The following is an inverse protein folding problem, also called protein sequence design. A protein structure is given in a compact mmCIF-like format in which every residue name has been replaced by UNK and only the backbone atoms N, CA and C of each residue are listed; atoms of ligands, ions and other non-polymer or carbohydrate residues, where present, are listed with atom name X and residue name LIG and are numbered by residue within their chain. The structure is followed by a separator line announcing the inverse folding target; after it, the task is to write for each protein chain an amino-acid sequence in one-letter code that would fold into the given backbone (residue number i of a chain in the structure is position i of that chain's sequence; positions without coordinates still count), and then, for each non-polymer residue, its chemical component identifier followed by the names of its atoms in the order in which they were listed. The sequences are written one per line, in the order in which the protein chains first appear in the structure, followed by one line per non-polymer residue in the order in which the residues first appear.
data_IF_667460969050
#
_entry.id   IF_667460969050
#
_cell.length_a   1.000
_cell.length_b   1.000
_cell.length_c   1.000
_cell.angle_alpha   90.00
_cell.angle_beta   90.00
_cell.angle_gamma   90.00
#
_symmetry.space_group_name_H-M   'P 1'
#
loop_
_entity.id
_entity.type
_entity.pdbx_description
1 polymer ?
#
# COMPACT_ATOMS: atom_id res chain seq x y z
N UNK A 1 20.65 -29.01 19.20
CA UNK A 1 20.20 -28.21 18.13
C UNK A 1 21.32 -29.16 17.09
N UNK A 2 20.94 -31.02 16.20
CA UNK A 2 21.51 -31.11 15.57
C UNK A 2 22.30 -30.76 14.07
N UNK A 3 23.40 -30.89 13.50
CA UNK A 3 23.68 -30.22 11.87
C UNK A 3 24.48 -30.93 11.34
N UNK A 4 23.93 -30.70 10.25
CA UNK A 4 24.45 -31.25 9.08
C UNK A 4 25.64 -31.17 8.45
N UNK A 5 25.98 -31.39 7.39
CA UNK A 5 27.33 -30.89 6.53
C UNK A 5 27.08 -30.75 5.23
N UNK A 6 27.02 -29.45 4.63
CA UNK A 6 26.34 -29.01 3.32
C UNK A 6 28.22 -28.37 2.73
N UNK A 7 27.74 -28.25 1.48
CA UNK A 7 29.15 -27.80 0.91
C UNK A 7 28.28 -27.22 -0.46
N UNK A 8 29.49 -25.99 -0.80
CA UNK A 8 29.59 -24.63 -1.53
C UNK A 8 31.10 -24.73 -2.13
N UNK A 9 31.14 -23.87 -3.30
CA UNK A 9 32.70 -23.83 -3.76
C UNK A 9 33.77 -22.98 -3.02
N UNK A 10 33.24 -22.65 -1.38
CA UNK A 10 34.31 -22.24 -0.22
C UNK A 10 34.22 -23.31 0.52
N UNK A 11 34.16 -24.57 0.49
CA UNK A 11 33.99 -25.66 1.36
C UNK A 11 32.82 -26.11 1.82
N UNK A 12 33.32 -26.45 3.14
CA UNK A 12 32.39 -27.25 4.17
C UNK A 12 31.51 -26.10 5.04
N UNK A 13 30.42 -26.47 5.11
CA UNK A 13 29.76 -25.17 6.40
C UNK A 13 28.60 -25.96 7.37
N UNK A 14 28.36 -25.90 8.74
CA UNK A 14 27.51 -26.60 9.14
C UNK A 14 26.09 -25.81 9.20
N UNK A 15 25.29 -26.88 8.81
CA UNK A 15 23.56 -26.12 8.68
C UNK A 15 22.77 -27.02 9.88
N UNK A 16 21.74 -26.21 10.29
CA UNK A 16 20.81 -27.04 11.31
C UNK A 16 20.22 -28.08 10.45
N UNK A 17 19.56 -29.66 10.95
CA UNK A 17 19.71 -30.75 10.13
C UNK A 17 18.08 -30.49 9.92
N UNK A 18 17.07 -29.56 11.05
CA UNK A 18 15.77 -29.20 10.75
C UNK A 18 15.71 -28.77 9.29
N UNK A 19 16.50 -27.59 9.12
CA UNK A 19 16.43 -26.99 7.81
C UNK A 19 16.40 -27.42 6.21
N UNK A 20 15.45 -26.65 5.59
CA UNK A 20 15.89 -27.15 4.15
C UNK A 20 17.33 -26.42 3.33
N UNK A 21 17.16 -24.88 3.76
CA UNK A 21 18.31 -24.38 3.51
C UNK A 21 19.95 -25.30 3.27
N UNK A 22 20.84 -24.88 2.60
CA UNK A 22 21.77 -24.90 2.28
C UNK A 22 23.09 -24.23 2.71
N UNK A 23 24.31 -24.37 2.01
CA UNK A 23 25.77 -23.71 2.30
C UNK A 23 25.33 -22.03 2.51
N UNK A 24 25.23 -22.02 1.04
CA UNK A 24 25.15 -20.26 1.15
C UNK A 24 24.19 -20.19 1.80
N UNK A 25 22.99 -20.05 2.00
CA UNK A 25 21.94 -19.57 3.05
C UNK A 25 22.34 -19.47 4.44
N UNK A 26 23.33 -20.67 4.91
CA UNK A 26 24.03 -20.41 5.81
C UNK A 26 25.25 -19.32 6.41
N UNK A 27 25.69 -19.40 5.24
CA UNK A 27 27.02 -18.01 5.48
C UNK A 27 26.43 -17.18 5.13
N UNK A 28 25.56 -16.55 4.32
CA UNK A 28 24.71 -15.49 4.52
C UNK A 28 23.41 -15.35 5.43
N UNK A 29 23.12 -15.87 6.77
CA UNK A 29 23.38 -15.53 7.96
C UNK A 29 24.05 -15.46 8.69
N UNK A 30 25.11 -16.15 9.03
CA UNK A 30 26.60 -15.62 9.32
C UNK A 30 27.20 -14.27 9.14
N UNK A 31 27.08 -13.80 7.84
CA UNK A 31 28.05 -12.87 6.98
C UNK A 31 27.16 -11.71 6.92
N UNK A 32 26.06 -11.78 7.33
CA UNK A 32 24.78 -10.38 7.27
C UNK A 32 24.04 -10.30 8.68
N UNK A 33 24.33 -9.92 9.76
CA UNK A 33 23.81 -10.19 11.33
C UNK A 33 23.61 -8.93 11.78
N UNK A 34 22.56 -7.97 10.11
CA UNK A 34 21.92 -6.77 10.65
C UNK A 34 20.52 -6.91 10.80
N UNK A 35 20.03 -6.61 11.54
CA UNK A 35 17.88 -6.67 11.64
C UNK A 35 18.09 -7.46 11.69
N UNK A 36 18.70 -8.36 12.24
CA UNK A 36 18.42 -9.86 12.31
C UNK A 36 17.03 -10.25 13.28
N UNK A 37 15.74 -10.81 12.82
CA UNK A 37 14.83 -10.99 13.70
C UNK A 37 13.86 -9.86 13.18
N UNK A 38 14.06 -8.73 13.51
CA UNK A 38 13.29 -7.73 13.04
C UNK A 38 13.12 -7.22 11.04
N UNK A 39 14.39 -6.82 10.52
CA UNK A 39 14.71 -6.94 8.55
C UNK A 39 14.76 -7.94 7.83
N UNK A 40 13.78 -8.96 7.79
CA UNK A 40 13.60 -9.95 7.53
C UNK A 40 13.33 -9.99 6.17
N UNK A 41 13.91 -10.70 4.79
CA UNK A 41 13.34 -10.49 3.38
C UNK A 41 11.29 -11.01 3.64
N UNK A 42 10.84 -9.96 2.47
CA UNK A 42 9.44 -10.13 3.09
C UNK A 42 9.37 -11.01 2.58
N UNK A 43 7.56 -11.80 2.98
CA UNK A 43 7.42 -13.15 2.79
C UNK A 43 6.32 -13.22 1.23
N UNK A 44 6.22 -12.09 1.18
CA UNK A 44 6.05 -11.60 -0.38
C UNK A 44 6.63 -11.91 -1.29
N UNK A 45 8.15 -11.34 -0.94
CA UNK A 45 9.37 -12.02 -1.77
C UNK A 45 9.37 -13.82 -1.95
N UNK A 46 9.24 -14.24 -0.86
CA UNK A 46 9.51 -15.37 -0.54
C UNK A 46 8.33 -16.32 -1.61
N UNK A 47 7.25 -15.58 -1.47
CA UNK A 47 6.22 -16.30 -2.32
C UNK A 47 5.90 -15.55 -3.59
N UNK A 48 6.66 -14.90 -4.08
CA UNK A 48 7.07 -14.52 -5.61
C UNK A 48 8.11 -15.16 -6.15
N UNK A 49 8.66 -15.83 -5.36
CA UNK A 49 10.15 -16.81 -5.51
C UNK A 49 9.72 -18.28 -5.83
N UNK A 50 8.97 -18.87 -5.26
CA UNK A 50 7.44 -19.79 -5.35
C UNK A 50 7.00 -19.88 -6.51
N UNK A 51 6.69 -18.80 -7.50
CA UNK A 51 5.76 -19.09 -8.25
C UNK A 51 6.94 -18.98 -9.03
N UNK A 52 7.86 -17.83 -9.38
CA UNK A 52 8.70 -17.80 -10.67
C UNK A 52 9.59 -19.40 -10.91
N UNK A 53 9.97 -20.23 -9.16
CA UNK A 53 10.96 -21.13 -9.73
C UNK A 53 9.43 -22.44 -10.67
N UNK A 54 8.56 -22.45 -9.83
CA UNK A 54 7.40 -22.96 -10.44
C UNK A 54 7.66 -23.19 -11.71
N UNK A 55 7.32 -21.40 -12.18
CA UNK A 55 6.95 -20.94 -13.70
C UNK A 55 7.99 -21.33 -14.43
N UNK A 56 9.49 -21.37 -13.86
CA UNK A 56 10.55 -21.72 -14.86
C UNK A 56 10.91 -23.12 -14.69
N UNK A 57 10.82 -24.27 -13.81
CA UNK A 57 10.54 -25.66 -14.17
C UNK A 57 9.58 -25.82 -15.23
N UNK A 58 8.31 -25.34 -15.12
CA UNK A 58 7.56 -25.54 -16.57
C UNK A 58 7.83 -25.44 -17.05
N UNK A 59 8.50 -24.03 -17.16
CA UNK A 59 9.14 -23.46 -18.85
C UNK A 59 10.10 -24.53 -19.59
N UNK A 60 10.97 -24.95 -18.42
CA UNK A 60 12.15 -25.82 -19.02
C UNK A 60 11.90 -27.01 -19.18
N UNK A 61 10.51 -27.37 -18.40
CA UNK A 61 10.03 -29.31 -19.02
C UNK A 61 9.24 -29.36 -20.41
N UNK A 62 9.34 -27.81 -20.86
CA UNK A 62 8.57 -28.13 -21.97
C UNK A 62 9.87 -27.31 -23.15
N UNK A 63 11.07 -26.66 -22.75
CA UNK A 63 12.13 -26.33 -23.90
C UNK A 63 13.05 -26.94 -23.52
N UNK A 64 13.44 -28.00 -22.44
CA UNK A 64 15.15 -28.66 -22.15
C UNK A 64 14.35 -30.16 -21.55
N UNK A 65 13.20 -30.69 -21.85
CA UNK A 65 12.41 -32.30 -21.46
C UNK A 65 13.83 -33.30 -20.85
N UNK A 66 14.77 -33.24 -21.96
CA UNK A 66 15.89 -34.05 -21.48
C UNK A 66 16.40 -33.74 -20.11
N UNK A 67 16.75 -32.65 -19.49
CA UNK A 67 16.90 -31.86 -18.55
C UNK A 67 15.76 -32.14 -17.59
N UNK A 68 14.77 -31.16 -17.53
CA UNK A 68 13.79 -31.46 -16.87
C UNK A 68 12.76 -32.40 -17.20
N UNK A 69 13.43 -33.69 -16.27
CA UNK A 69 12.62 -34.57 -16.73
C UNK A 69 10.97 -34.66 -15.60
N UNK A 70 10.08 -35.65 -16.18
CA UNK A 70 8.68 -35.26 -15.50
C UNK A 70 8.91 -35.45 -13.78
N UNK A 71 10.08 -36.28 -13.17
CA UNK A 71 10.51 -36.93 -12.02
C UNK A 71 10.47 -35.62 -11.15
N UNK A 72 11.84 -34.75 -11.85
CA UNK A 72 12.29 -33.82 -10.97
C UNK A 72 10.94 -32.62 -11.50
N UNK A 73 10.47 -32.49 -12.56
CA UNK A 73 9.61 -31.27 -12.64
C UNK A 73 8.26 -31.72 -11.67
N UNK A 74 7.49 -32.64 -10.68
CA UNK A 74 6.83 -33.25 -10.22
C UNK A 74 7.32 -32.91 -8.14
N UNK A 75 9.04 -33.10 -8.46
CA UNK A 75 9.02 -33.23 -6.99
C UNK A 75 9.58 -31.39 -7.01
N UNK A 76 9.93 -30.92 -7.66
CA UNK A 76 10.16 -29.42 -7.84
C UNK A 76 9.06 -28.45 -7.55
N UNK A 77 7.81 -28.56 -8.57
CA UNK A 77 6.31 -28.04 -8.08
C UNK A 77 6.01 -28.58 -7.06
N UNK A 78 6.28 -29.38 -6.44
CA UNK A 78 5.12 -29.44 -5.04
C UNK A 78 5.92 -28.97 -4.09
N UNK A 79 7.54 -29.02 -4.13
CA UNK A 79 7.84 -28.04 -2.99
C UNK A 79 8.20 -26.48 -3.33
N UNK A 80 7.66 -26.16 -4.90
CA UNK A 80 7.52 -24.95 -4.98
C UNK A 80 6.15 -24.17 -4.62
N UNK A 81 4.89 -25.41 -4.34
CA UNK A 81 3.42 -25.00 -3.91
C UNK A 81 3.81 -25.16 -2.29
N UNK A 82 4.75 -25.68 -1.55
CA UNK A 82 5.04 -25.26 -0.16
C UNK A 82 5.29 -24.40 -0.11
N UNK A 83 6.60 -23.41 -0.88
CA UNK A 83 6.81 -22.18 -0.39
C UNK A 83 5.59 -21.15 -0.95
N UNK A 84 4.73 -21.96 -1.76
CA UNK A 84 3.74 -20.59 -2.29
C UNK A 84 2.84 -20.50 -1.33
N UNK A 85 2.22 -21.69 -0.64
CA UNK A 85 1.48 -21.36 0.69
C UNK A 85 1.71 -20.92 2.20
N UNK A 86 3.16 -20.65 2.38
CA UNK A 86 3.59 -20.23 2.99
C UNK A 86 4.05 -21.34 4.32
N UNK A 87 4.18 -22.66 3.91
CA UNK A 87 4.40 -23.50 4.84
C UNK A 87 5.76 -24.01 5.35
N UNK A 88 7.12 -23.24 3.97
CA UNK A 88 8.13 -23.28 4.08
C UNK A 88 8.49 -21.84 4.96
N UNK A 89 7.90 -20.61 5.02
CA UNK A 89 8.28 -19.76 5.68
C UNK A 89 9.55 -19.58 6.55
N UNK A 90 9.43 -20.81 7.58
CA UNK A 90 11.04 -20.82 8.44
C UNK A 90 11.79 -21.05 8.15
N UNK A 91 11.92 -21.36 6.94
CA UNK A 91 13.10 -22.10 6.07
C UNK A 91 14.03 -20.29 5.26
N UNK A 92 13.41 -19.52 5.35
CA UNK A 92 13.85 -18.58 4.90
C UNK A 92 14.36 -17.21 6.16
N UNK A 93 15.32 -17.10 6.48
CA UNK A 93 15.67 -16.56 7.42
C UNK A 93 16.70 -15.34 7.17
N UNK A 94 17.34 -15.22 5.93
CA UNK A 94 17.61 -14.21 5.42
C UNK A 94 17.11 -12.87 5.23
N UNK A 95 17.97 -11.83 6.47
CA UNK A 95 17.77 -10.02 6.05
C UNK A 95 17.98 -9.73 4.91
N UNK A 96 17.34 -8.25 5.35
CA UNK A 96 17.46 -7.64 3.83
C UNK A 96 18.86 -7.14 3.47
N UNK A 97 19.82 -6.68 4.49
CA UNK A 97 20.68 -6.20 4.32
C UNK A 97 21.67 -7.16 4.34
N UNK A 98 21.26 -8.05 2.83
CA UNK A 98 22.31 -8.74 2.26
C UNK A 98 22.97 -8.68 0.99
N UNK A 99 23.79 -8.85 -0.18
CA UNK A 99 23.98 -9.01 -1.02
C UNK A 99 23.05 -7.97 -1.86
N UNK A 100 23.23 -6.46 -2.75
CA UNK A 100 22.28 -5.79 -3.35
C UNK A 100 21.16 -6.52 -4.73
N UNK A 101 22.08 -7.57 -4.97
CA UNK A 101 21.17 -8.17 -6.18
C UNK A 101 20.64 -9.09 -5.47
N UNK A 102 20.29 -9.36 -4.46
CA UNK A 102 19.48 -10.42 -4.00
C UNK A 102 20.01 -11.45 -4.64
N UNK A 103 20.91 -12.29 -4.54
CA UNK A 103 22.18 -13.78 -4.58
C UNK A 103 20.95 -14.41 -3.65
N UNK A 104 21.34 -14.14 -2.28
CA UNK A 104 21.24 -14.90 -1.52
C UNK A 104 19.91 -15.35 -1.12
N UNK A 105 18.82 -14.53 -1.39
CA UNK A 105 17.54 -14.96 -1.20
C UNK A 105 17.01 -15.65 -2.58
N UNK A 106 17.71 -15.69 -3.61
CA UNK A 106 17.41 -16.76 -4.77
C UNK A 106 17.79 -17.79 -4.53
N UNK A 107 19.56 -18.05 -4.08
CA UNK A 107 20.31 -19.33 -3.33
C UNK A 107 19.53 -19.84 -2.52
N UNK A 108 18.63 -18.94 -1.25
CA UNK A 108 17.64 -20.10 -0.25
C UNK A 108 16.58 -20.78 -1.34
N UNK A 109 16.02 -19.33 -1.80
CA UNK A 109 14.72 -20.14 -2.32
C UNK A 109 15.35 -21.85 -3.62
N UNK A 110 16.47 -21.49 -3.95
CA UNK A 110 17.05 -22.44 -4.70
C UNK A 110 17.03 -23.83 -3.76
N UNK A 111 17.93 -23.58 -2.50
CA UNK A 111 18.38 -25.08 -1.61
C UNK A 111 16.96 -24.91 -0.96
N UNK A 112 16.73 -24.59 -0.94
CA UNK A 112 14.91 -24.78 0.14
C UNK A 112 14.37 -26.20 -1.04
N UNK A 113 13.68 -25.54 -1.99
CA UNK A 113 13.60 -26.58 -3.10
C UNK A 113 14.00 -27.50 -3.48
N UNK A 114 15.31 -27.44 -3.28
CA UNK A 114 16.04 -28.38 -4.11
C UNK A 114 15.71 -30.06 -2.83
N UNK A 115 16.36 -29.30 -1.43
CA UNK A 115 16.19 -30.59 -0.34
C UNK A 115 14.83 -30.56 -0.21
N UNK A 116 13.87 -30.02 -0.36
CA UNK A 116 12.36 -30.41 -0.18
C UNK A 116 11.75 -31.47 -0.89
N UNK A 117 11.92 -30.81 -2.21
CA UNK A 117 11.79 -31.71 -3.61
C UNK A 117 12.33 -33.25 -3.27
N UNK A 118 13.25 -33.03 -2.51
CA UNK A 118 14.86 -34.47 -3.13
C UNK A 118 13.44 -35.12 -1.36
N UNK A 119 13.56 -34.64 -0.81
CA UNK A 119 12.61 -35.64 0.41
C UNK A 119 11.42 -36.01 0.21
N UNK A 120 10.32 -35.20 -0.60
CA UNK A 120 9.45 -35.87 -1.53
C UNK A 120 9.18 -36.36 -2.73
N UNK A 121 10.91 -36.85 -3.39
CA UNK A 121 11.01 -37.84 -4.24
C UNK A 121 11.55 -39.13 -3.33
N UNK A 122 11.77 -38.72 -1.97
CA UNK A 122 12.67 -39.91 -1.49
C UNK A 122 14.42 -40.21 -1.62
N UNK A 123 14.70 -39.62 -2.64
CA UNK A 123 16.27 -39.75 -2.84
C UNK A 123 17.00 -38.26 -3.55
N UNK A 124 18.39 -38.08 -3.46
CA UNK A 124 18.49 -36.67 -4.18
C UNK A 124 18.51 -37.03 -5.74
N UNK A 125 17.11 -35.94 -6.06
CA UNK A 125 17.08 -35.97 -7.60
C UNK A 125 17.24 -34.25 -7.49
N UNK A 126 17.40 -33.83 -7.22
CA UNK A 126 17.50 -32.13 -7.42
C UNK A 126 18.65 -31.65 -6.68
N UNK A 127 19.35 -30.81 -8.06
CA UNK A 127 20.27 -29.72 -7.34
C UNK A 127 20.16 -28.24 -7.34
N UNK A 128 19.97 -27.19 -6.25
CA UNK A 128 19.74 -26.03 -6.10
C UNK A 128 20.51 -25.67 -7.49
N UNK A 129 21.57 -25.35 -8.10
CA UNK A 129 22.08 -24.61 -9.35
C UNK A 129 21.20 -25.44 -10.92
N UNK A 130 21.61 -26.49 -10.98
CA UNK A 130 21.25 -27.43 -11.97
C UNK A 130 19.75 -27.41 -12.43
N UNK A 131 19.27 -27.25 -11.45
CA UNK A 131 17.65 -28.02 -11.74
C UNK A 131 16.59 -26.99 -11.00
N UNK A 132 16.89 -26.36 -10.05
CA UNK A 132 15.61 -25.26 -9.58
C UNK A 132 16.08 -23.73 -10.20
N UNK A 133 17.40 -23.68 -10.42
CA UNK A 133 17.93 -22.24 -11.20
C UNK A 133 18.46 -22.24 -12.26
N UNK A 134 17.86 -23.62 -13.09
CA UNK A 134 18.33 -23.68 -14.67
C UNK A 134 18.00 -22.61 -15.66
N UNK A 135 18.31 -22.25 -16.46
CA UNK A 135 17.71 -21.10 -17.17
C UNK A 135 18.01 -19.76 -16.66
N UNK A 136 18.38 -19.70 -15.74
CA UNK A 136 18.19 -18.47 -14.47
C UNK A 136 19.62 -17.85 -14.11
N UNK A 137 19.14 -16.49 -13.59
CA UNK A 137 20.58 -16.00 -13.06
C UNK A 137 19.94 -15.47 -11.88
N UNK A 138 20.32 -15.07 -10.45
CA UNK A 138 20.17 -13.80 -9.18
C UNK A 138 19.88 -12.55 -10.02
N UNK A 139 20.37 -12.48 -10.77
CA UNK A 139 20.28 -11.18 -11.17
C UNK A 139 19.24 -10.60 -11.99
N UNK A 140 18.15 -11.77 -12.52
CA UNK A 140 16.95 -11.81 -13.42
C UNK A 140 16.03 -12.14 -12.12
N UNK A 141 15.85 -12.84 -11.73
CA UNK A 141 15.20 -13.70 -10.97
C UNK A 141 14.80 -12.30 -9.90
N UNK A 142 15.63 -12.22 -9.09
CA UNK A 142 15.03 -11.12 -7.51
C UNK A 142 14.45 -10.01 -8.10
N UNK A 143 14.70 -8.99 -9.13
CA UNK A 143 13.79 -8.32 -10.25
C UNK A 143 12.34 -8.69 -10.60
N UNK A 144 12.20 -9.89 -11.00
CA UNK A 144 11.31 -10.91 -11.32
C UNK A 144 10.22 -11.19 -10.19
N UNK A 145 10.72 -11.40 -9.09
CA UNK A 145 10.14 -11.73 -7.83
C UNK A 145 9.68 -10.32 -7.21
N UNK A 146 10.40 -9.31 -7.12
CA UNK A 146 9.78 -7.78 -6.80
C UNK A 146 9.01 -7.61 -7.74
N UNK A 147 8.89 -7.77 -8.81
CA UNK A 147 7.57 -7.50 -9.53
C UNK A 147 6.26 -7.95 -9.46
N UNK A 148 6.67 -9.50 -9.83
CA UNK A 148 5.55 -10.60 -8.61
C UNK A 148 5.03 -10.29 -7.94
N UNK A 149 5.58 -9.97 -6.67
CA UNK A 149 5.35 -9.81 -5.22
C UNK A 149 4.60 -8.32 -5.41
N UNK A 150 5.15 -7.31 -6.11
CA UNK A 150 4.22 -5.67 -5.65
C UNK A 150 3.53 -5.90 -6.76
N UNK A 151 2.57 -6.98 -7.76
CA UNK A 151 1.60 -6.92 -8.33
C UNK A 151 0.78 -7.54 -7.48
N UNK A 152 0.57 -8.51 -7.11
CA UNK A 152 -0.36 -9.10 -6.49
C UNK A 152 -0.39 -8.65 -4.65
N UNK A 153 0.80 -7.75 -4.05
CA UNK A 153 0.29 -6.75 -3.27
C UNK A 153 -0.63 -6.12 -3.17
N UNK A 154 -0.39 -4.83 -4.29
CA UNK A 154 -1.21 -4.18 -4.93
C UNK A 154 -2.88 -4.40 -5.30
N UNK A 155 -2.68 -5.51 -6.35
CA UNK A 155 -4.14 -6.44 -6.98
C UNK A 155 -5.10 -6.65 -5.79
N UNK A 156 -4.12 -7.84 -4.97
CA UNK A 156 -4.96 -8.78 -4.13
C UNK A 156 -5.50 -7.94 -2.68
N UNK A 157 -5.06 -6.90 -2.64
CA UNK A 157 -4.39 -6.25 -0.98
C UNK A 157 -5.18 -4.86 -0.78
N UNK A 158 -3.83 -3.90 -1.63
CA UNK A 158 -4.44 -2.17 -1.46
C UNK A 158 -5.79 -2.17 -1.98
N UNK A 159 -5.44 -2.73 -3.79
CA UNK A 159 -6.93 -2.21 -4.03
C UNK A 159 -7.92 -2.38 -4.02
N UNK A 160 -8.41 -3.89 -3.38
CA UNK A 160 -9.39 -4.10 -2.38
C UNK A 160 -9.99 -3.23 -1.39
N UNK A 161 -9.06 -3.20 -0.50
CA UNK A 161 -8.99 -2.16 0.71
C UNK A 161 -9.67 -0.65 0.60
N UNK A 162 -8.99 -0.29 -0.35
CA UNK A 162 -9.53 1.10 -1.32
C UNK A 162 -10.88 0.87 -1.73
N UNK A 163 -11.32 -0.12 -2.05
CA UNK A 163 -12.64 -0.56 -2.87
C UNK A 163 -13.65 -0.54 -1.83
N UNK A 164 -13.17 -1.29 -0.53
CA UNK A 164 -14.10 -1.40 0.80
C UNK A 164 -14.32 -0.04 1.25
N UNK A 165 -13.67 0.84 1.27
CA UNK A 165 -13.71 2.49 1.70
C UNK A 165 -14.36 3.61 1.01
N UNK A 166 -14.09 2.82 -0.23
CA UNK A 166 -14.95 3.95 -0.83
C UNK A 166 -16.64 3.46 -1.40
N UNK A 167 -16.69 2.55 -0.68
CA UNK A 167 -17.89 1.44 -1.10
C UNK A 167 -18.86 2.03 0.55
N UNK A 168 -17.92 2.96 1.62
CA UNK A 168 -18.13 3.16 3.15
C UNK A 168 -18.67 4.34 2.57
N UNK A 169 -18.13 5.18 2.02
CA UNK A 169 -17.85 6.54 1.65
C UNK A 169 -18.98 7.01 1.10
N UNK A 170 -19.70 5.98 -0.03
CA UNK A 170 -20.88 5.84 -0.78
C UNK A 170 -22.04 5.63 -0.16
N UNK A 171 -21.96 5.18 0.69
CA UNK A 171 -23.62 4.74 1.40
C UNK A 171 -23.44 5.84 2.53
N UNK A 172 -21.95 6.48 3.09
CA UNK A 172 -22.34 7.88 3.92
C UNK A 172 -22.74 9.06 3.81
N UNK A 173 -22.78 8.95 2.21
CA UNK A 173 -23.10 10.18 1.19
C UNK A 173 -24.13 10.23 1.38
N UNK A 174 -24.56 8.91 0.55
CA UNK A 174 -26.23 9.17 0.51
C UNK A 174 -27.09 9.01 2.11
N UNK A 175 -26.56 8.68 2.73
CA UNK A 175 -27.10 8.72 4.37
C UNK A 175 -27.29 10.00 4.92
N UNK A 176 -26.15 10.99 4.20
CA UNK A 176 -25.90 12.30 4.70
C UNK A 176 -26.54 13.47 4.13
N UNK A 177 -27.18 13.16 3.00
CA UNK A 177 -27.55 13.71 1.77
C UNK A 177 -28.37 15.44 1.87
N UNK A 178 -29.50 15.13 3.32
CA UNK A 178 -29.75 16.63 3.55
C UNK A 178 -29.64 17.52 4.51
N UNK A 179 -28.71 16.82 4.74
CA UNK A 179 -27.58 17.87 6.23
C UNK A 179 -26.72 18.61 5.67
N UNK A 180 -27.07 20.15 5.54
CA UNK A 180 -26.61 21.27 5.73
C UNK A 180 -25.25 21.75 6.58
N UNK A 181 -24.31 21.84 6.70
CA UNK A 181 -23.17 22.50 7.45
C UNK A 181 -22.34 23.98 7.39
N UNK A 182 -21.86 24.01 8.26
CA UNK A 182 -20.90 25.03 7.24
C UNK A 182 -19.12 24.14 6.46
N UNK A 183 -19.06 25.15 5.95
CA UNK A 183 -17.87 24.57 4.81
C UNK A 183 -16.68 25.30 5.47
N UNK A 184 -15.26 25.00 5.88
CA UNK A 184 -14.56 25.62 6.12
C UNK A 184 -12.80 25.77 5.50
N UNK A 185 -12.42 26.51 4.88
CA UNK A 185 -11.33 27.03 4.19
C UNK A 185 -10.14 27.77 5.47
N UNK A 186 -8.72 27.58 5.41
CA UNK A 186 -7.84 27.53 6.54
C UNK A 186 -8.51 27.45 7.72
N UNK A 187 -9.14 26.20 8.26
CA UNK A 187 -9.85 25.58 9.43
C UNK A 187 -10.83 27.40 9.58
N UNK A 188 -11.11 28.45 9.02
CA UNK A 188 -11.85 29.07 9.16
C UNK A 188 -13.03 28.83 8.71
N UNK A 189 -14.13 29.55 9.50
CA UNK A 189 -15.75 29.37 8.90
C UNK A 189 -15.86 30.08 7.64
N UNK A 190 -16.48 29.44 6.38
CA UNK A 190 -16.76 29.67 5.16
C UNK A 190 -18.83 29.30 4.79
N UNK A 191 -18.44 29.59 3.67
CA UNK A 191 -19.91 29.27 3.13
C UNK A 191 -20.40 27.81 3.37
N UNK A 192 -21.83 27.95 3.40
CA UNK A 192 -22.52 26.53 3.61
C UNK A 192 -22.07 25.28 2.21
N UNK A 193 -22.27 23.92 2.87
CA UNK A 193 -22.07 22.80 1.96
C UNK A 193 -23.29 22.35 2.73
N UNK A 194 -22.79 20.40 2.35
CA UNK A 194 -23.87 19.59 2.28
C UNK A 194 -22.76 18.60 3.11
N UNK A 195 -22.85 17.68 4.19
CA UNK A 195 -22.44 16.53 4.35
C UNK A 195 -22.03 15.62 3.27
N UNK A 196 -22.91 15.26 2.78
CA UNK A 196 -22.71 14.47 1.61
C UNK A 196 -21.71 15.08 0.63
N UNK A 197 -21.54 16.04 0.26
CA UNK A 197 -20.67 17.01 -0.71
C UNK A 197 -19.25 16.88 0.12
N UNK A 198 -19.24 17.10 1.60
CA UNK A 198 -17.67 17.03 2.43
C UNK A 198 -17.27 15.51 1.58
N UNK A 199 -17.75 14.10 2.07
CA UNK A 199 -18.05 13.06 1.60
C UNK A 199 -17.27 12.72 0.81
N UNK A 200 -18.63 13.13 -0.35
CA UNK A 200 -17.81 12.98 -1.84
C UNK A 200 -16.48 13.22 -2.13
N UNK A 201 -15.83 14.61 -1.89
CA UNK A 201 -14.92 14.78 -1.61
C UNK A 201 -14.03 14.08 -1.32
N UNK A 202 -13.94 13.10 -0.32
CA UNK A 202 -12.93 12.12 0.64
C UNK A 202 -13.26 10.89 -0.42
N UNK A 203 -14.68 10.38 -1.08
CA UNK A 203 -14.86 9.42 -1.96
C UNK A 203 -13.85 9.69 -3.01
N UNK A 204 -14.00 10.88 -3.79
CA UNK A 204 -13.24 10.87 -5.36
C UNK A 204 -12.00 10.80 -5.11
N UNK A 205 -11.59 11.44 -4.00
CA UNK A 205 -9.54 10.97 -3.98
C UNK A 205 -9.65 10.06 -3.96
N UNK A 206 -9.90 8.95 -3.19
CA UNK A 206 -10.20 7.44 -3.27
C UNK A 206 -10.51 7.00 -4.52
N UNK A 207 -11.08 7.05 -5.23
CA UNK A 207 -11.55 6.90 -6.58
C UNK A 207 -10.58 6.89 -7.76
N UNK A 208 -9.38 8.30 -7.72
CA UNK A 208 -8.44 8.76 -8.21
C UNK A 208 -7.29 7.74 -8.12
N UNK A 209 -6.97 8.00 -6.86
CA UNK A 209 -6.17 7.09 -6.25
C UNK A 209 -5.82 5.50 -6.81
N UNK A 210 -7.35 4.81 -6.80
CA UNK A 210 -7.65 3.43 -7.04
C UNK A 210 -7.09 3.54 -8.47
N UNK A 211 -7.42 4.43 -9.30
CA UNK A 211 -7.43 4.83 -11.14
C UNK A 211 -5.37 4.77 -11.41
N UNK A 212 -4.61 5.62 -10.36
CA UNK A 212 -3.37 5.41 -10.36
C UNK A 212 -3.12 4.62 -9.97
N UNK A 213 -3.04 3.77 -9.31
CA UNK A 213 -3.04 2.71 -8.61
C UNK A 213 -2.93 1.40 -9.97
N UNK A 214 -3.82 1.34 -10.33
CA UNK A 214 -4.27 0.57 -11.42
C UNK A 214 -3.08 1.03 -12.74
N UNK A 215 -2.90 2.22 -13.06
CA UNK A 215 -2.26 2.89 -14.25
C UNK A 215 -0.21 2.08 -14.06
N UNK A 216 -0.28 2.46 -12.53
CA UNK A 216 1.20 2.03 -12.17
C UNK A 216 1.42 0.29 -12.38
N UNK A 217 0.20 -0.46 -12.33
CA UNK A 217 0.21 -2.34 -12.47
C UNK A 217 1.09 -2.20 -13.75
N UNK A 218 0.48 -1.63 -15.04
CA UNK A 218 1.33 -1.74 -16.05
C UNK A 218 2.53 -2.07 -16.72
N UNK A 219 3.52 -0.97 -16.51
CA UNK A 219 4.94 -1.48 -16.55
C UNK A 219 5.32 -2.46 -15.59
N UNK A 220 4.62 -3.03 -14.27
CA UNK A 220 5.05 -3.80 -13.31
C UNK A 220 4.71 -5.25 -13.78
N UNK A 221 3.31 -5.61 -14.96
CA UNK A 221 3.53 -6.81 -15.44
C UNK A 221 4.57 -7.23 -16.36
N UNK A 222 5.88 -6.24 -16.65
CA UNK A 222 7.18 -6.71 -17.42
C UNK A 222 8.40 -7.39 -16.56
N UNK A 223 8.22 -8.84 -16.61
CA UNK A 223 9.47 -9.48 -16.08
C UNK A 223 10.91 -9.09 -17.01
N UNK A 224 11.49 -9.37 -15.41
CA UNK A 224 13.52 -9.43 -16.59
C UNK A 224 13.71 -10.38 -16.61
N UNK A 225 12.55 -11.62 -15.93
CA UNK A 225 13.28 -13.12 -16.28
C UNK A 225 13.68 -13.60 -17.79
N UNK A 226 14.83 -14.25 -17.73
CA UNK A 226 15.27 -14.84 -19.21
C UNK A 226 16.38 -13.86 -20.09
N UNK A 227 16.73 -12.68 -19.23
CA UNK A 227 18.18 -12.09 -18.80
C UNK A 227 19.34 -12.46 -18.71
N UNK A 228 18.87 -13.46 -17.55
CA UNK A 228 20.43 -14.17 -16.96
C UNK A 228 21.30 -13.45 -16.19
N UNK A 229 22.38 -13.43 -16.47
CA UNK A 229 23.74 -12.44 -16.22
C UNK A 229 23.94 -11.08 -16.02
N UNK A 230 23.20 -10.47 -17.30
CA UNK A 230 23.69 -9.04 -17.64
C UNK A 230 22.72 -8.71 -18.95
N UNK A 231 21.83 -9.40 -18.95
CA UNK A 231 20.44 -9.10 -19.87
C UNK A 231 20.54 -9.77 -21.29
N UNK A 232 21.31 -10.47 -21.68
CA UNK A 232 21.86 -11.01 -23.10
C UNK A 232 21.01 -12.34 -23.54
N UNK A 233 20.83 -13.37 -22.10
CA UNK A 233 19.77 -14.81 -22.47
C UNK A 233 20.83 -15.60 -21.96
N UNK A 234 22.17 -15.28 -21.80
CA UNK A 234 23.19 -15.99 -22.03
C UNK A 234 22.94 -17.63 -21.08
N UNK A 235 22.91 -19.23 -21.76
CA UNK A 235 23.02 -20.35 -21.10
C UNK A 235 20.96 -20.54 -20.88
N UNK A 236 20.40 -19.48 -21.17
CA UNK A 236 18.67 -19.48 -21.39
C UNK A 236 18.41 -20.31 -22.89
N UNK A 237 17.39 -21.15 -23.42
CA UNK A 237 16.93 -21.55 -24.42
C UNK A 237 16.27 -20.54 -24.76
N UNK A 238 16.05 -20.37 -25.99
CA UNK A 238 15.29 -18.99 -27.03
C UNK A 238 13.65 -19.66 -26.57
N UNK A 239 12.94 -18.37 -26.31
CA UNK A 239 11.67 -18.20 -26.36
C UNK A 239 11.58 -18.88 -24.21
N UNK A 240 12.98 -19.00 -23.93
CA UNK A 240 12.18 -19.09 -22.36
C UNK A 240 11.46 -18.14 -21.52
N UNK A 241 12.12 -16.74 -22.03
CA UNK A 241 11.70 -15.59 -21.68
C UNK A 241 9.84 -15.15 -21.53
N UNK A 242 9.81 -15.44 -22.67
CA UNK A 242 8.36 -15.32 -23.09
C UNK A 242 6.98 -16.53 -22.50
N UNK A 243 7.48 -17.71 -22.74
CA UNK A 243 7.44 -18.87 -22.06
C UNK A 243 7.05 -18.72 -20.50
N UNK A 244 7.84 -18.74 -19.77
CA UNK A 244 7.99 -18.48 -18.07
C UNK A 244 7.16 -17.21 -18.06
N UNK A 245 7.12 -16.31 -18.49
CA UNK A 245 6.03 -14.71 -18.54
C UNK A 245 4.48 -15.83 -18.27
N UNK A 246 4.35 -16.35 -19.31
CA UNK A 246 2.74 -16.92 -19.73
C UNK A 246 2.93 -17.87 -18.33
N UNK A 247 3.65 -18.75 -18.18
CA UNK A 247 3.55 -19.59 -16.68
C UNK A 247 3.10 -19.04 -15.39
N UNK A 248 4.14 -17.38 -15.12
CA UNK A 248 3.49 -16.37 -13.97
C UNK A 248 2.42 -16.28 -13.95
N UNK A 249 1.48 -15.67 -15.63
CA UNK A 249 0.61 -15.55 -15.73
C UNK A 249 0.01 -16.13 -15.40
N UNK A 250 -0.13 -17.69 -16.00
CA UNK A 250 -1.18 -18.48 -15.52
C UNK A 250 -0.88 -19.29 -14.25
N UNK A 251 0.13 -19.34 -13.28
CA UNK A 251 -0.36 -19.48 -12.08
C UNK A 251 -0.94 -18.49 -11.13
N UNK A 252 -0.56 -17.43 -11.38
CA UNK A 252 -1.61 -15.87 -10.91
C UNK A 252 -2.74 -15.49 -11.07
N UNK A 253 -3.32 -16.21 -12.13
CA UNK A 253 -4.11 -15.13 -12.50
C UNK A 253 -4.16 -13.47 -13.55
N UNK A 254 -3.14 -13.34 -13.22
CA UNK A 254 -2.46 -11.88 -13.45
C UNK A 254 -1.69 -11.94 -14.86
N UNK A 255 -1.98 -10.35 -15.79
CA UNK A 255 -1.58 -10.16 -17.50
C UNK A 255 0.33 -10.07 -16.76
N UNK A 256 1.08 -10.89 -16.67
CA UNK A 256 2.63 -10.97 -17.08
C UNK A 256 2.81 -11.23 -18.18
N UNK A 257 3.63 -10.42 -18.41
CA UNK A 257 4.82 -10.92 -19.87
C UNK A 257 6.14 -10.47 -19.63
N UNK A 258 7.00 -10.48 -20.53
CA UNK A 258 8.24 -11.02 -20.72
C UNK A 258 8.59 -9.24 -20.79
N UNK A 259 9.55 -8.31 -20.31
CA UNK A 259 10.10 -7.46 -19.96
C UNK A 259 10.36 -7.35 -21.66
N UNK A 260 10.60 -5.90 -22.50
CA UNK A 260 10.83 -5.11 -23.95
C UNK A 260 12.41 -5.86 -23.75
N UNK A 261 12.99 -4.82 -22.80
CA UNK A 261 14.13 -4.90 -22.89
C UNK A 261 15.10 -5.28 -21.58
N UNK A 262 15.32 -6.50 -21.69
CA UNK A 262 16.46 -7.11 -20.52
C UNK A 262 17.13 -6.52 -19.68
N UNK A 263 18.13 -5.56 -20.49
CA UNK A 263 19.19 -4.99 -20.04
C UNK A 263 18.65 -3.74 -18.74
N UNK A 264 17.40 -2.88 -19.58
CA UNK A 264 16.47 -1.92 -18.50
C UNK A 264 16.18 -2.98 -17.67
N UNK A 265 15.42 -4.22 -17.19
CA UNK A 265 14.58 -4.46 -16.57
C UNK A 265 15.66 -5.16 -15.72
N UNK A 266 16.99 -5.58 -15.98
CA UNK A 266 17.89 -5.69 -14.89
C UNK A 266 18.45 -4.41 -13.68
N UNK A 267 18.53 -3.67 -14.43
CA UNK A 267 19.14 -2.26 -14.05
C UNK A 267 18.66 -1.27 -13.58
N UNK A 268 17.30 -0.84 -14.06
CA UNK A 268 16.34 0.24 -13.92
C UNK A 268 15.16 -0.56 -12.71
N UNK A 269 14.61 0.28 -12.17
CA UNK A 269 13.55 0.18 -10.85
C UNK A 269 12.49 1.20 -10.59
N UNK A 270 12.67 2.02 -12.30
CA UNK A 270 11.50 2.89 -12.19
C UNK A 270 10.09 2.65 -12.22
N UNK A 271 9.75 1.18 -12.49
CA UNK A 271 8.28 0.82 -12.61
C UNK A 271 8.15 0.75 -10.88
N UNK A 272 9.11 0.40 -10.33
CA UNK A 272 9.05 0.34 -8.54
C UNK A 272 8.52 1.72 -8.01
N UNK A 273 9.52 2.86 -8.64
CA UNK A 273 9.29 4.23 -7.79
C UNK A 273 7.75 4.97 -8.47
N UNK A 274 7.72 4.48 -9.47
CA UNK A 274 6.02 5.23 -10.30
C UNK A 274 5.23 4.00 -9.51
N UNK A 275 4.82 3.13 -9.43
CA UNK A 275 4.31 2.41 -8.49
C UNK A 275 3.87 2.85 -7.14
N UNK A 276 5.40 3.37 -6.52
CA UNK A 276 4.86 3.79 -5.26
C UNK A 276 5.04 5.38 -5.11
N UNK A 277 5.32 6.45 -5.94
CA UNK A 277 4.91 7.13 -6.00
C UNK A 277 3.02 7.56 -6.06
N UNK A 278 2.54 6.23 -6.62
CA UNK A 278 1.20 5.76 -6.70
C UNK A 278 -0.10 5.61 -5.18
N UNK A 279 1.13 4.82 -4.16
CA UNK A 279 1.12 4.66 -3.45
C UNK A 279 1.05 5.00 -2.18
N UNK A 280 2.20 6.21 -2.42
CA UNK A 280 2.48 7.75 -1.91
C UNK A 280 1.01 8.56 -1.76
N UNK A 281 0.49 8.59 -3.53
CA UNK A 281 -0.41 9.78 -3.30
C UNK A 281 -1.78 9.19 -2.71
N UNK A 282 -1.92 8.23 -2.72
CA UNK A 282 -2.92 7.35 -1.93
C UNK A 282 -2.97 8.14 -0.69
N UNK A 283 -1.36 7.60 0.26
CA UNK A 283 -0.71 7.72 1.76
C UNK A 283 -1.49 9.63 1.89
N UNK A 284 -1.33 10.27 1.28
CA UNK A 284 -1.39 11.47 1.14
C UNK A 284 -2.82 11.93 1.77
N UNK A 285 -3.87 11.14 0.55
CA UNK A 285 -5.21 11.07 0.64
C UNK A 285 -5.43 11.11 1.94
N UNK A 286 -5.20 9.82 2.07
CA UNK A 286 -5.59 9.04 3.64
C UNK A 286 -5.17 10.02 5.14
N UNK A 287 -3.72 10.70 4.79
CA UNK A 287 -3.63 11.62 6.07
C UNK A 287 -4.66 12.61 5.70
N UNK A 288 -5.05 12.88 4.68
CA UNK A 288 -6.42 14.29 4.31
C UNK A 288 -7.69 13.53 5.39
N UNK A 289 -7.79 12.95 4.85
CA UNK A 289 -9.26 12.10 5.21
C UNK A 289 -9.24 12.08 6.41
N UNK A 290 -8.18 11.03 7.56
CA UNK A 290 -8.15 10.53 9.02
C UNK A 290 -8.29 12.49 9.10
N UNK A 291 -7.31 13.10 9.24
CA UNK A 291 -7.40 14.24 9.57
C UNK A 291 -8.74 15.17 9.19
N UNK A 292 -9.13 15.33 8.39
CA UNK A 292 -10.68 16.00 8.51
C UNK A 292 -11.57 15.18 9.57
N UNK A 293 -11.91 13.54 9.60
CA UNK A 293 -12.46 12.76 10.83
C UNK A 293 -11.98 12.91 11.92
N UNK A 294 -10.98 13.39 11.87
CA UNK A 294 -10.15 13.64 13.52
C UNK A 294 -10.76 15.38 14.12
N UNK A 295 -10.85 16.05 13.05
CA UNK A 295 -11.21 17.30 13.34
C UNK A 295 -12.87 17.43 13.62
N UNK A 296 -13.76 17.05 12.62
CA UNK A 296 -15.03 17.07 12.79
C UNK A 296 -15.26 15.88 14.16
N UNK A 297 -14.59 15.01 14.79
CA UNK A 297 -15.26 14.51 16.04
C UNK A 297 -14.36 15.52 17.26
N UNK A 298 -13.93 16.25 16.66
CA UNK A 298 -12.95 16.82 18.34
C UNK A 298 -14.00 17.53 19.42
N UNK A 299 -13.31 17.40 20.43
CA UNK A 299 -14.72 17.86 21.78
C UNK A 299 -14.41 16.75 22.33
N UNK A 300 -16.24 15.84 23.05
CA UNK A 300 -17.43 16.57 21.77
C UNK A 300 -17.87 18.08 22.29
N UNK A 301 -17.52 18.97 23.44
CA UNK A 301 -18.01 19.81 23.90
C UNK A 301 -17.30 20.78 23.77
N UNK A 302 -16.20 21.01 23.52
CA UNK A 302 -15.12 22.53 23.22
C UNK A 302 -14.68 22.53 22.02
N UNK A 303 -14.36 21.41 20.83
CA UNK A 303 -14.41 21.18 20.13
C UNK A 303 -15.48 21.66 18.69
N UNK A 304 -14.90 21.26 17.39
CA UNK A 304 -15.95 21.07 16.40
C UNK A 304 -17.30 20.11 16.70
N UNK A 305 -17.30 18.88 17.15
CA UNK A 305 -17.83 18.05 17.83
C UNK A 305 -19.12 17.19 16.47
N UNK A 306 -19.13 17.90 15.15
CA UNK A 306 -19.86 17.47 14.29
C UNK A 306 -20.24 16.04 13.66
N UNK A 307 -19.49 15.59 14.01
CA UNK A 307 -19.73 13.84 14.07
C UNK A 307 -18.71 13.02 15.20
N UNK A 308 -19.68 11.84 15.26
CA UNK A 308 -19.51 11.00 16.28
C UNK A 308 -18.70 9.70 15.05
N UNK A 309 -17.40 9.12 15.73
CA UNK A 309 -17.12 7.49 15.82
C UNK A 309 -17.13 6.85 16.37
N UNK A 310 -16.55 5.63 16.56
CA UNK A 310 -16.69 4.44 17.06
C UNK A 310 -15.92 4.85 18.21
N UNK A 311 -16.29 4.45 19.61
CA UNK A 311 -15.51 4.27 20.90
C UNK A 311 -14.50 2.43 20.37
N UNK A 312 -13.20 2.84 20.71
CA UNK A 312 -12.71 1.27 20.35
C UNK A 312 -11.91 1.08 21.86
N UNK A 313 -11.44 1.61 22.67
CA UNK A 313 -10.59 1.60 23.83
C UNK A 313 -10.64 3.04 24.54
N UNK A 314 -10.43 3.05 25.82
CA UNK A 314 -10.12 4.46 26.73
C UNK A 314 -8.87 5.12 26.12
N UNK A 315 -9.50 6.09 26.16
CA UNK A 315 -8.46 7.18 25.53
C UNK A 315 -7.25 7.68 26.21
N UNK A 316 -7.51 7.43 27.88
CA UNK A 316 -6.78 8.26 29.03
C UNK A 316 -6.80 7.35 30.57
N UNK A 317 -5.32 7.22 30.79
CA UNK A 317 -5.39 6.73 31.89
C UNK A 317 -5.74 7.62 33.24
N UNK A 318 -5.76 9.00 32.82
CA UNK A 318 -6.31 9.77 34.33
C UNK A 318 -7.60 10.89 33.80
N UNK A 319 -8.39 10.88 32.94
CA UNK A 319 -9.46 11.19 32.35
C UNK A 319 -10.60 10.32 31.83
N UNK A 320 -11.36 9.68 32.92
CA UNK A 320 -12.12 8.66 32.51
C UNK A 320 -13.70 9.09 31.59
N UNK A 321 -13.30 8.11 30.84
CA UNK A 321 -14.59 8.49 29.53
C UNK A 321 -14.24 9.47 28.60
N UNK A 322 -12.96 9.72 28.67
CA UNK A 322 -12.29 10.32 27.23
C UNK A 322 -11.93 8.81 26.58
N UNK A 323 -12.51 9.89 24.92
CA UNK A 323 -12.53 8.62 23.69
C UNK A 323 -10.98 9.61 22.76
N UNK A 324 -10.35 8.65 21.88
CA UNK A 324 -9.20 9.50 21.21
C UNK A 324 -10.15 8.71 19.61
N UNK A 325 -9.94 9.80 18.90
CA UNK A 325 -9.05 8.98 17.23
C UNK A 325 -8.40 8.52 17.09
N UNK A 326 -8.25 7.53 17.73
CA UNK A 326 -7.29 6.34 17.63
C UNK A 326 -6.64 5.65 15.92
N UNK A 327 -7.60 5.45 15.44
CA UNK A 327 -8.02 4.97 14.19
C UNK A 327 -7.10 6.04 13.14
N UNK A 328 -7.73 7.56 13.11
CA UNK A 328 -6.83 8.60 12.30
C UNK A 328 -5.71 8.53 12.75
N UNK A 329 -5.25 8.68 13.93
CA UNK A 329 -3.53 8.87 14.36
C UNK A 329 -2.84 7.90 14.17
N UNK A 330 -3.77 6.11 13.65
CA UNK A 330 -2.95 4.97 13.09
C UNK A 330 -2.79 5.29 11.98
N UNK A 331 -3.54 5.98 11.23
CA UNK A 331 -3.40 5.86 9.39
C UNK A 331 -2.42 7.96 9.14
N UNK A 332 -2.59 8.06 9.92
CA UNK A 332 -1.28 9.46 10.01
C UNK A 332 -0.04 9.36 10.04
N UNK A 333 0.21 8.03 11.38
CA UNK A 333 1.72 7.46 11.21
C UNK A 333 1.82 6.45 10.23
N UNK A 334 0.79 5.53 9.56
CA UNK A 334 0.84 5.06 8.25
C UNK A 334 1.59 5.44 7.15
N UNK A 335 0.75 6.85 6.92
CA UNK A 335 1.03 7.40 5.47
C UNK A 335 2.29 8.13 5.70
N UNK A 336 2.95 8.29 7.07
CA UNK A 336 4.52 9.53 7.16
C UNK A 336 5.19 8.47 6.96
N UNK A 337 4.91 6.99 7.19
CA UNK A 337 6.04 6.11 7.06
C UNK A 337 6.28 5.83 5.92
N UNK A 338 5.20 5.50 4.73
CA UNK A 338 5.20 5.07 3.51
C UNK A 338 5.68 6.66 2.97
N UNK A 339 5.91 7.49 3.11
CA UNK A 339 6.68 9.19 2.66
C UNK A 339 7.90 8.85 2.90
N UNK A 340 8.08 8.41 4.05
CA UNK A 340 9.82 8.23 4.10
C UNK A 340 10.47 6.97 3.51
N UNK A 341 9.40 6.33 3.34
CA UNK A 341 9.87 4.69 2.73
C UNK A 341 10.28 5.26 0.63
N UNK A 342 9.01 5.97 0.27
CA UNK A 342 9.61 6.71 -0.73
C UNK A 342 11.01 7.12 -1.11
N UNK A 343 11.31 7.93 -0.51
CA UNK A 343 12.67 8.56 -0.43
C UNK A 343 13.78 6.90 -0.20
N UNK A 344 13.36 6.10 0.48
CA UNK A 344 14.25 5.24 -0.03
C UNK A 344 13.98 4.53 -1.31
N UNK A 345 13.06 4.02 -1.79
CA UNK A 345 12.60 3.67 -2.39
C UNK A 345 13.44 4.13 -4.03
N UNK A 346 13.20 5.42 -4.14
CA UNK A 346 13.52 6.46 -5.05
C UNK A 346 15.35 6.37 -5.04
N UNK A 347 15.70 6.78 -3.60
CA UNK A 347 17.14 6.61 -3.65
C UNK A 347 18.17 5.22 -4.30
N UNK A 348 17.26 4.05 -4.01
CA UNK A 348 17.80 2.60 -4.10
C UNK A 348 17.57 2.38 -5.88
N UNK A 349 16.45 2.71 -6.30
CA UNK A 349 16.31 3.02 -7.55
C UNK A 349 17.33 3.58 -8.67
N UNK A 350 17.97 5.05 -8.13
CA UNK A 350 18.38 5.53 -8.44
C UNK A 350 20.43 5.17 -8.72
N UNK A 351 20.78 3.84 -8.22
CA UNK A 351 21.59 3.87 -7.91
C UNK A 351 22.04 2.00 -8.38
N UNK A 352 21.76 2.02 -9.98
CA UNK A 352 22.12 0.81 -10.90
C UNK A 352 23.23 1.47 -11.50
N UNK A 353 24.35 0.65 -11.58
CA UNK A 353 25.36 1.10 -12.53
C UNK A 353 25.66 -0.35 -13.42
N UNK A 354 26.07 0.15 -14.53
CA UNK A 354 25.84 -0.68 -15.63
C UNK A 354 24.58 -1.54 -15.98
N UNK A 355 24.30 -2.72 -15.73
CA UNK A 355 23.77 -3.89 -16.14
C UNK A 355 23.17 -4.40 -14.94
N UNK A 356 23.13 -3.87 -13.49
CA UNK A 356 22.48 -4.48 -12.48
C UNK A 356 22.57 -2.75 -11.37
N UNK A 357 21.44 -3.00 -10.79
CA UNK A 357 21.02 -2.14 -9.58
C UNK A 357 21.22 -3.60 -8.25
N UNK A 358 21.80 -3.17 -7.50
CA UNK A 358 22.40 -4.01 -6.34
C UNK A 358 21.90 -2.62 -5.45
N UNK A 359 20.67 -2.49 -4.67
CA UNK A 359 20.06 -2.12 -4.27
C UNK A 359 18.68 -2.58 -4.24
N UNK A 360 18.15 -3.79 -4.79
CA UNK A 360 17.54 -4.72 -4.97
C UNK A 360 16.44 -4.65 -3.71
N UNK A 361 17.14 -5.16 -2.59
CA UNK A 361 16.45 -5.70 -1.42
C UNK A 361 16.44 -4.56 -0.81
N UNK A 362 16.82 -3.42 -0.59
CA UNK A 362 16.25 -2.53 0.31
C UNK A 362 15.16 -2.13 -0.31
N UNK A 363 14.81 -1.74 -1.74
CA UNK A 363 13.80 -1.22 -2.34
C UNK A 363 12.38 -1.91 -2.36
N UNK A 364 12.56 -3.26 -2.40
CA UNK A 364 11.33 -4.05 -2.20
C UNK A 364 11.15 -4.48 -0.88
N UNK A 365 12.11 -4.59 0.02
CA UNK A 365 11.62 -4.16 1.31
C UNK A 365 10.64 -2.60 1.86
N UNK A 366 11.20 -1.45 1.58
CA UNK A 366 10.08 -0.26 1.51
C UNK A 366 9.11 -0.53 0.87
N UNK A 367 9.13 -0.84 -0.63
CA UNK A 367 7.65 -0.61 -1.21
C UNK A 367 6.74 -2.03 -0.55
N UNK A 368 6.99 -2.91 -0.63
CA UNK A 368 6.16 -3.85 -0.15
C UNK A 368 5.46 -3.83 1.46
N UNK A 369 6.42 -2.91 2.14
CA UNK A 369 6.05 -2.27 3.23
C UNK A 369 4.85 -1.41 3.38
N UNK A 370 5.46 -0.29 2.64
CA UNK A 370 4.03 0.64 2.17
C UNK A 370 3.10 0.19 1.72
N UNK A 371 3.08 -1.16 0.68
CA UNK A 371 2.00 -1.36 0.04
C UNK A 371 1.04 -2.28 1.86
N UNK A 372 1.68 -3.13 2.56
CA UNK A 372 0.55 -3.82 3.21
C UNK A 372 0.46 -2.99 4.32
N UNK A 373 1.17 -1.78 5.16
CA UNK A 373 0.72 -0.96 6.03
C UNK A 373 -0.27 -0.45 5.32
N UNK A 374 -0.49 0.16 4.57
CA UNK A 374 -1.69 1.24 4.20
C UNK A 374 -2.31 0.69 3.80
N UNK A 375 -2.77 -0.50 3.08
CA UNK A 375 -4.06 -1.31 2.87
C UNK A 375 -4.28 -2.11 4.65
N UNK A 376 -3.55 -2.58 4.86
CA UNK A 376 -3.97 -3.16 6.60
C UNK A 376 -4.56 -1.65 7.13
N UNK A 377 -4.06 -0.54 7.34
CA UNK A 377 -4.80 0.62 7.82
C UNK A 377 -5.94 1.01 7.35
N UNK A 378 -6.13 0.96 5.86
CA UNK A 378 -7.06 1.22 5.32
C UNK A 378 -8.97 0.30 5.78
N UNK A 379 -8.11 -0.56 5.96
CA UNK A 379 -8.94 -2.05 6.31
C UNK A 379 -9.51 -1.87 8.08
N UNK A 380 -8.66 -1.09 8.80
CA UNK A 380 -8.41 -0.77 10.06
C UNK A 380 -9.61 -0.06 10.13
N UNK A 381 -9.36 1.59 9.46
CA UNK A 381 -10.08 2.71 9.77
C UNK A 381 -11.00 2.42 9.06
N UNK A 382 -11.89 1.46 7.93
CA UNK A 382 -12.94 1.57 7.78
C UNK A 382 -13.82 0.95 9.06
N UNK A 383 -13.22 -0.39 9.00
CA UNK A 383 -14.02 -1.27 10.01
C UNK A 383 -14.36 -0.60 11.55
N UNK A 384 -13.27 0.22 11.86
CA UNK A 384 -13.24 0.79 13.39
C UNK A 384 -13.48 2.01 13.19
N UNK A 385 -13.54 3.02 12.34
CA UNK A 385 -14.00 4.37 12.29
C UNK A 385 -14.94 4.91 10.82
N UNK A 386 -14.45 4.63 10.13
CA UNK A 386 -15.11 5.01 8.72
C UNK A 386 -16.89 4.65 8.91
N UNK A 387 -16.80 3.41 8.98
CA UNK A 387 -18.22 2.78 8.49
C UNK A 387 -19.23 2.78 9.56
N UNK A 388 -18.69 3.83 11.26
CA UNK A 388 -19.35 3.90 12.59
C UNK A 388 -19.77 5.81 12.50
N UNK A 389 -19.22 6.63 11.29
CA UNK A 389 -19.22 7.60 11.34
C UNK A 389 -20.95 8.35 11.19
N UNK A 390 -21.23 9.16 12.29
CA UNK A 390 -22.90 9.76 12.34
C UNK A 390 -22.51 10.72 12.47
N UNK A 391 -23.52 11.82 11.74
CA UNK A 391 -23.53 13.37 11.88
C UNK A 391 -24.05 13.82 13.04
N UNK A 392 -23.84 14.69 14.17
CA UNK A 392 -24.26 15.50 15.01
C UNK A 392 -25.16 16.87 14.13
N UNK A 393 -26.14 16.55 13.78
CA UNK A 393 -27.41 16.91 13.23
C UNK A 393 -27.48 18.55 14.19
N UNK A 394 -27.48 18.31 15.14
CA UNK A 394 -27.49 19.70 16.11
C UNK A 394 -26.13 20.18 15.97
N UNK A 395 -25.53 19.73 16.37
CA UNK A 395 -24.43 20.34 16.23
C UNK A 395 -23.61 21.11 15.18
N UNK A 396 -23.94 20.52 14.19
CA UNK A 396 -23.67 20.62 12.87
C UNK A 396 -24.83 22.23 12.18
N UNK A 397 -26.21 22.28 12.50
CA UNK A 397 -26.92 23.15 12.72
C UNK A 397 -26.57 24.31 13.73
N UNK A 398 -26.12 23.88 14.42
CA UNK A 398 -25.68 25.02 15.80
C UNK A 398 -24.71 25.80 14.97
N UNK A 399 -23.74 25.53 14.70
CA UNK A 399 -22.13 25.84 14.20
C UNK A 399 -22.53 26.79 12.78
N UNK A 400 -23.72 26.23 11.95
CA UNK A 400 -23.82 26.80 10.70
C UNK A 400 -24.30 28.27 11.32
N UNK A 401 -25.62 28.04 11.72
CA UNK A 401 -26.20 29.00 12.34
C UNK A 401 -25.85 30.57 12.58
N UNK A 402 -24.48 30.32 13.73
CA UNK A 402 -23.38 30.74 14.39
C UNK A 402 -22.65 31.41 13.51
N UNK A 403 -22.61 30.93 12.53
CA UNK A 403 -21.36 31.12 11.37
C UNK A 403 -21.66 33.17 10.54
N UNK A 404 -20.74 33.55 10.62
CA UNK A 404 -21.16 34.96 10.18
C UNK A 404 -21.12 34.76 8.68
N UNK A 405 -20.53 34.21 8.56
CA UNK A 405 -20.35 34.16 6.57
C UNK A 405 -21.90 33.37 6.13
N UNK A 406 -22.45 33.37 6.66
CA UNK A 406 -23.77 33.31 5.88
C UNK A 406 -24.62 34.47 5.66
N UNK A 407 -23.87 35.38 6.10
CA UNK A 407 -24.05 36.81 5.77
C UNK A 407 -23.86 37.09 4.21
N UNK A 408 -23.55 36.18 3.25
CA UNK A 408 -23.17 36.19 1.84
C UNK A 408 -24.64 36.01 1.38
N UNK A 409 -25.29 35.16 1.86
CA UNK A 409 -26.65 34.90 1.42
C UNK A 409 -27.48 36.17 1.20
N UNK A 410 -27.12 37.32 1.98
CA UNK A 410 -27.73 38.66 1.92
C UNK A 410 -27.33 39.67 0.53
N UNK A 411 -25.73 39.24 0.05
CA UNK A 411 -25.33 40.03 -0.69
C UNK A 411 -26.26 40.42 -2.10
N UNK A 412 -27.25 39.75 -2.70
CA UNK A 412 -27.90 40.00 -3.59
C UNK A 412 -29.30 40.78 -3.42
N UNK A 413 -29.53 41.24 -1.83
CA UNK A 413 -30.36 42.36 -1.66
C UNK A 413 -30.03 43.14 -0.73
N UNK A 414 -28.87 43.81 -0.13
CA UNK A 414 -28.11 44.63 0.15
C UNK A 414 -26.80 45.01 0.04
N UNK A 415 -26.35 44.24 -0.85
CA UNK A 415 -24.95 44.51 -1.47
C UNK A 415 -24.16 43.93 -0.56
N UNK A 416 -22.54 43.86 -1.29
CA UNK A 416 -21.67 43.37 -0.44
C UNK A 416 -20.75 44.25 0.66
N UNK A 417 -20.92 45.69 0.78
CA UNK A 417 -20.61 46.24 1.45
C UNK A 417 -21.15 46.31 2.58
N UNK A 418 -22.90 46.38 2.56
CA UNK A 418 -23.64 46.33 3.76
C UNK A 418 -23.55 44.94 4.29
N UNK A 419 -23.83 43.82 3.39
CA UNK A 419 -23.46 42.46 4.19
C UNK A 419 -21.74 42.49 5.03
N UNK A 420 -21.17 42.97 4.83
CA UNK A 420 -19.74 43.13 5.41
C UNK A 420 -19.81 44.20 6.19
N UNK A 421 -20.58 45.39 6.57
CA UNK A 421 -21.11 45.81 7.94
C UNK A 421 -21.92 45.36 8.84
N UNK A 422 -22.55 44.63 7.98
CA UNK A 422 -23.71 43.07 8.94
C UNK A 422 -22.46 42.54 9.58
N UNK A 423 -21.82 41.75 9.19
CA UNK A 423 -21.01 40.63 9.59
C UNK A 423 -20.10 41.25 10.73
N UNK A 424 -19.33 42.84 10.52
CA UNK A 424 -18.49 43.37 11.67
C UNK A 424 -19.40 43.90 12.17
N UNK A 425 -20.67 44.11 12.35
CA UNK A 425 -21.33 44.47 13.43
C UNK A 425 -22.15 43.44 14.96
N UNK A 426 -22.07 42.40 13.70
CA UNK A 426 -22.70 41.44 14.36
C UNK A 426 -21.37 40.67 15.54
N UNK A 427 -20.63 40.09 14.66
CA UNK A 427 -19.00 39.65 15.67
C UNK A 427 -18.63 40.82 16.72
N UNK A 428 -18.41 42.68 16.40
CA UNK A 428 -18.00 43.45 17.33
C UNK A 428 -19.37 43.70 18.72
N UNK A 429 -20.23 43.49 18.56
CA UNK A 429 -21.18 43.40 19.37
C UNK A 429 -22.21 42.02 19.95
N UNK A 430 -21.38 40.69 19.74
CA UNK A 430 -21.95 39.14 19.83
C UNK A 430 -22.99 39.09 19.31
N UNK A 431 -23.72 39.36 18.47
CA UNK A 431 -25.32 40.03 18.10
C UNK A 431 -25.60 38.75 17.07
N UNK A 432 -26.63 38.40 16.79
CA UNK A 432 -27.00 37.51 15.35
C UNK A 432 -26.82 38.40 14.48
N UNK A 433 -26.51 38.18 12.80
CA UNK A 433 -26.26 38.15 12.13
C UNK A 433 -28.25 39.20 11.53
N UNK A 434 -29.53 38.60 12.18
CA UNK A 434 -30.48 39.12 11.65
C UNK A 434 -30.49 40.26 12.83
N UNK A 435 -30.17 40.23 13.80
CA UNK A 435 -30.33 41.17 14.51
C UNK A 435 -29.18 42.84 14.05
N UNK A 436 -28.36 42.63 13.74
CA UNK A 436 -26.84 43.46 13.19
C UNK A 436 -27.88 43.85 11.84
N UNK A 437 -28.34 43.30 11.20
CA UNK A 437 -28.61 44.00 9.78
C UNK A 437 -30.12 44.69 9.78
N UNK A 438 -31.04 44.15 11.06
CA UNK A 438 -32.12 45.06 10.96
C UNK A 438 -31.56 46.13 12.03
N UNK A 439 -30.63 46.45 12.79
CA UNK A 439 -30.47 47.47 13.94
C UNK A 439 -29.61 48.51 12.90
N UNK A 440 -29.28 47.74 11.74
CA UNK A 440 -27.95 48.96 10.33
C UNK A 440 -29.20 49.31 9.39
N UNK A 441 -31.13 49.15 9.97
CA UNK A 441 -31.55 49.54 8.54
C UNK A 441 -31.58 49.04 6.90
N UNK A 442 -31.02 47.92 7.14
CA UNK A 442 -30.49 47.40 5.52
C UNK A 442 -31.89 46.10 5.12
N UNK A 443 -32.42 45.59 6.38
CA UNK A 443 -33.46 44.86 6.23
C UNK A 443 -34.78 44.68 7.37
N UNK A 444 -36.11 44.67 7.10
CA UNK A 444 -37.00 44.33 8.13
C UNK A 444 -36.51 43.14 8.55
N UNK A 445 -37.11 42.67 9.97
CA UNK A 445 -36.83 41.27 10.30
C UNK A 445 -37.53 40.37 9.31
N UNK A 446 -38.86 40.01 9.12
CA UNK A 446 -39.83 39.93 8.36
C UNK A 446 -38.84 39.46 6.45
N UNK A 447 -38.55 40.67 6.07
CA UNK A 447 -37.69 40.25 4.95
C UNK A 447 -36.53 39.65 5.09
N UNK A 448 -35.93 39.65 6.33
CA UNK A 448 -34.33 39.20 6.89
C UNK A 448 -35.22 37.60 6.63
N UNK A 449 -35.64 37.16 6.94
CA UNK A 449 -36.22 35.56 7.18
C UNK A 449 -36.81 35.14 5.96
N UNK A 450 -37.36 36.34 5.43
CA UNK A 450 -37.84 35.65 3.58
C UNK A 450 -36.45 35.63 2.90
N UNK A 451 -35.58 36.27 2.85
CA UNK A 451 -34.60 35.52 2.03
C UNK A 451 -33.66 35.17 2.71
N UNK A 452 -33.12 34.88 3.77
CA UNK A 452 -32.06 34.29 4.66
C UNK A 452 -31.97 32.67 4.69
N UNK A 453 -31.75 31.90 3.75
CA UNK A 453 -32.25 30.34 3.47
C UNK A 453 -30.50 29.44 3.63
N UNK A 454 -29.69 29.29 4.37
CA UNK A 454 -29.13 28.99 4.03
C UNK A 454 -28.39 27.44 3.27
N UNK A 455 -29.72 26.67 3.75
CA UNK A 455 -30.05 25.46 2.78
C UNK A 455 -30.20 25.23 1.20
N UNK A 456 -30.48 26.33 1.09
CA UNK A 456 -30.45 27.10 -0.43
C UNK A 456 -28.89 27.66 -1.51
N UNK A 457 -28.05 27.86 -0.31
CA UNK A 457 -26.60 28.27 -0.60
C UNK A 457 -25.83 27.28 -0.83
N UNK A 458 -26.26 25.51 -1.22
CA UNK A 458 -25.71 24.61 -1.23
C UNK A 458 -26.26 23.67 -2.83
#
# INVERSE_FOLDING_TARGET
MEFRTEHDSMGEVKVPADKYWAAQTQRSSENFRIGVGIETMPREIVHAFGILKKAAALANAELRPEKMTAEKLDALTKAADEVISGQLIEHFPLVVWQTGSGTQSNMNANEVIANRGNEIAGKKLLHPNDDVNMSQSSNDTFPTAMHISAVLAIEDKLIPAVDTLIATFKRLEAENEGIVKSGRTHLQDATPIKFSQEISGWRSSLERDRELLTLALGPLYGLALGGTAVGTGLNAPRGFDELVAAKVAAITGKTFVTSPNKFHALTSKDEIVFAHGAVKALACDMMKIANDVRWLASGPRDGLGEIRIPENEPGSSIMPGKVNPTQCEAVTMVAVQVMGNDTAVSMAASQGNFELNVFMPVCAYNFLQSVRLLAEAIVSFDKNCASGIVADKDKMYHNLHNSLMLVTALNPYIGYENAAKTAKKAYKEGISLKQACVELGFLTEEKFDEVFHPELMV
#
